data_IF_482819023455
#
_entry.id   IF_482819023455
#
_cell.length_a   1.000
_cell.length_b   1.000
_cell.length_c   1.000
_cell.angle_alpha   90.00
_cell.angle_beta   90.00
_cell.angle_gamma   90.00
#
_symmetry.space_group_name_H-M   'P 1'
#
loop_
_entity.id
_entity.type
_entity.pdbx_description
1 polymer ?
#
# COMPACT_ATOMS: atom_id res chain seq x y z
N UNK A 1 37.47 -29.48 -26.77
CA UNK A 1 38.50 -28.75 -26.14
C UNK A 1 38.25 -27.74 -26.08
N UNK A 2 37.69 -26.73 -24.80
CA UNK A 2 37.40 -25.98 -24.61
C UNK A 2 36.87 -24.73 -24.87
N UNK A 3 35.39 -24.17 -24.84
CA UNK A 3 35.33 -23.22 -23.72
C UNK A 3 35.66 -21.99 -24.29
N UNK A 4 34.90 -20.75 -24.21
CA UNK A 4 34.06 -20.18 -22.60
C UNK A 4 32.99 -19.52 -23.28
N UNK A 5 31.64 -20.10 -22.92
CA UNK A 5 30.65 -19.09 -22.73
C UNK A 5 31.05 -19.00 -20.81
N UNK A 6 31.27 -17.88 -21.07
CA UNK A 6 31.06 -16.75 -19.49
C UNK A 6 31.03 -15.30 -20.03
N UNK A 7 29.41 -15.29 -20.62
CA UNK A 7 28.64 -13.79 -20.01
C UNK A 7 27.89 -14.00 -18.86
N UNK A 8 28.18 -14.40 -17.89
CA UNK A 8 27.44 -14.32 -16.81
C UNK A 8 27.18 -12.51 -15.63
N UNK A 9 26.12 -12.12 -16.26
CA UNK A 9 25.89 -11.95 -15.02
C UNK A 9 26.15 -10.89 -13.69
N UNK A 10 26.43 -10.18 -14.28
CA UNK A 10 26.65 -8.60 -13.64
C UNK A 10 24.97 -8.49 -12.69
N UNK A 11 24.60 -9.56 -12.02
CA UNK A 11 23.51 -9.54 -10.96
C UNK A 11 24.20 -8.02 -9.65
N UNK A 12 23.95 -7.14 -10.24
CA UNK A 12 24.18 -5.93 -8.74
C UNK A 12 23.37 -6.96 -7.93
N UNK A 13 23.92 -7.66 -7.07
CA UNK A 13 23.72 -7.49 -5.42
C UNK A 13 23.55 -6.24 -4.46
N UNK A 14 21.96 -5.53 -4.87
CA UNK A 14 21.34 -4.41 -3.95
C UNK A 14 22.32 -5.49 -2.67
N UNK A 15 23.25 -4.50 -2.24
CA UNK A 15 23.47 -4.56 -0.54
C UNK A 15 22.30 -3.86 0.47
N UNK A 16 21.46 -5.23 0.17
CA UNK A 16 20.30 -4.61 1.18
C UNK A 16 20.83 -4.23 2.39
N UNK A 17 20.97 -2.64 2.73
CA UNK A 17 21.32 -2.11 3.59
C UNK A 17 19.88 -2.11 4.83
N UNK A 18 19.68 -2.55 5.93
CA UNK A 18 18.64 -2.41 6.75
C UNK A 18 18.77 -1.40 7.63
N UNK A 19 17.65 -0.88 7.89
CA UNK A 19 17.32 0.57 9.01
C UNK A 19 17.06 -0.28 10.24
N UNK A 20 17.69 0.18 11.50
CA UNK A 20 17.52 -0.47 12.63
C UNK A 20 16.79 1.43 13.22
N UNK A 21 15.76 0.95 13.70
CA UNK A 21 15.66 1.88 14.46
C UNK A 21 15.88 1.76 16.45
N UNK A 22 15.82 3.23 16.67
CA UNK A 22 16.23 3.11 18.44
C UNK A 22 15.39 4.08 18.90
N UNK A 23 14.81 3.58 19.87
CA UNK A 23 14.19 5.16 21.06
C UNK A 23 14.77 5.51 21.85
N UNK A 24 15.01 6.63 22.08
CA UNK A 24 16.35 7.25 23.06
C UNK A 24 16.11 8.74 23.44
N UNK A 25 16.97 9.39 24.18
CA UNK A 25 17.02 10.66 24.76
C UNK A 25 18.18 11.35 23.52
N UNK A 26 18.36 12.24 23.20
CA UNK A 26 18.97 13.43 22.87
C UNK A 26 20.40 12.81 23.14
N UNK A 27 20.73 12.36 24.61
CA UNK A 27 22.13 11.84 25.11
C UNK A 27 22.58 10.88 24.48
N UNK A 28 21.31 10.04 24.37
CA UNK A 28 21.56 8.50 23.58
C UNK A 28 21.74 9.03 22.18
N UNK A 29 21.41 9.49 21.62
CA UNK A 29 21.49 9.65 20.17
C UNK A 29 22.82 10.31 20.07
N UNK A 30 23.06 11.44 21.19
CA UNK A 30 25.22 11.61 20.75
C UNK A 30 25.77 10.30 21.06
N UNK A 31 25.27 9.52 21.66
CA UNK A 31 26.36 8.66 22.38
C UNK A 31 26.79 7.34 21.33
N UNK A 32 25.47 6.73 20.49
CA UNK A 32 25.35 6.16 19.60
C UNK A 32 26.29 7.20 18.08
N UNK A 33 26.40 8.13 17.72
CA UNK A 33 26.98 9.39 17.27
C UNK A 33 28.38 9.21 17.56
N UNK A 34 28.98 9.08 18.57
CA UNK A 34 30.31 9.36 18.86
C UNK A 34 30.70 7.88 18.64
N UNK A 35 30.13 6.66 19.28
CA UNK A 35 30.50 5.04 18.95
C UNK A 35 30.31 4.80 16.87
N UNK A 36 29.69 5.47 16.53
CA UNK A 36 30.13 5.67 14.92
C UNK A 36 31.02 5.87 14.67
N UNK A 37 31.12 7.36 14.51
CA UNK A 37 32.23 8.28 14.25
C UNK A 37 33.83 7.61 14.85
N UNK A 38 33.64 6.64 16.10
CA UNK A 38 34.62 6.01 16.40
C UNK A 38 34.81 4.39 15.77
N UNK A 39 33.80 4.25 14.73
CA UNK A 39 34.00 2.50 14.25
C UNK A 39 33.80 1.91 15.22
N UNK A 40 33.62 2.10 16.86
CA UNK A 40 33.08 1.12 17.46
C UNK A 40 31.77 0.63 17.66
N UNK A 41 31.05 1.22 16.93
CA UNK A 41 29.29 1.00 16.98
C UNK A 41 29.33 -0.29 16.36
N UNK A 42 30.26 -0.31 14.80
CA UNK A 42 30.14 -1.48 13.97
C UNK A 42 30.92 -2.81 14.83
N UNK A 43 31.76 -2.57 15.48
CA UNK A 43 32.25 -3.64 16.24
C UNK A 43 31.51 -4.34 17.49
N UNK A 44 30.79 -3.30 18.26
CA UNK A 44 29.84 -3.69 19.34
C UNK A 44 28.73 -4.72 18.47
N UNK A 45 27.94 -4.43 17.35
CA UNK A 45 26.97 -4.76 16.93
C UNK A 45 27.60 -5.80 15.78
N UNK A 46 28.45 -6.20 15.47
CA UNK A 46 29.09 -7.51 14.90
C UNK A 46 28.36 -7.49 13.32
N UNK A 47 27.70 -5.96 13.01
CA UNK A 47 27.84 -5.76 11.67
C UNK A 47 28.09 -4.20 11.30
N UNK A 48 28.38 -3.93 9.80
CA UNK A 48 28.60 -2.72 9.16
C UNK A 48 27.48 -1.84 9.00
N UNK A 49 27.98 -0.59 10.14
CA UNK A 49 27.19 0.06 10.19
C UNK A 49 27.22 1.17 8.87
N UNK A 50 26.48 1.77 8.29
CA UNK A 50 26.70 2.63 7.15
C UNK A 50 26.14 4.10 7.70
N UNK A 51 25.42 4.37 8.59
CA UNK A 51 25.05 5.43 9.00
C UNK A 51 24.26 5.80 10.11
N UNK A 52 24.06 6.73 10.73
CA UNK A 52 23.92 7.21 11.98
C UNK A 52 22.86 8.69 11.78
N UNK A 53 21.63 8.84 11.57
CA UNK A 53 20.37 9.34 11.50
C UNK A 53 19.33 9.86 12.70
N UNK A 54 19.42 10.98 12.88
CA UNK A 54 17.85 11.55 13.63
C UNK A 54 16.80 11.34 13.07
N UNK A 55 15.65 10.36 12.78
CA UNK A 55 14.54 10.41 12.02
C UNK A 55 13.58 10.86 13.08
N UNK A 56 12.89 11.81 12.29
CA UNK A 56 11.29 11.81 12.73
C UNK A 56 10.42 10.49 13.08
N UNK A 57 9.42 10.47 13.62
CA UNK A 57 8.23 9.45 13.92
C UNK A 57 7.44 9.08 12.09
N UNK A 58 7.86 10.53 11.78
CA UNK A 58 6.69 10.67 10.78
C UNK A 58 7.67 10.15 9.42
N UNK A 59 8.62 9.80 9.53
CA UNK A 59 9.35 9.02 9.20
C UNK A 59 9.89 7.39 8.68
N UNK A 60 9.21 7.17 10.00
CA UNK A 60 9.36 6.03 10.63
C UNK A 60 8.29 4.99 10.26
N UNK A 61 7.03 5.67 9.66
CA UNK A 61 6.08 4.75 9.00
C UNK A 61 6.82 4.16 8.00
N UNK A 62 7.11 2.87 7.87
CA UNK A 62 7.48 2.26 6.46
C UNK A 62 7.06 2.58 5.36
N UNK A 63 7.58 3.22 4.68
CA UNK A 63 7.60 3.59 2.99
C UNK A 63 6.53 2.82 2.54
N UNK A 64 5.26 3.84 2.47
CA UNK A 64 4.02 3.53 2.49
C UNK A 64 4.35 3.05 0.91
N UNK A 65 4.30 1.41 0.73
CA UNK A 65 4.61 1.33 -0.41
C UNK A 65 3.43 1.22 -1.78
N UNK A 66 3.70 2.06 -2.64
CA UNK A 66 3.11 2.61 -3.75
C UNK A 66 3.14 1.58 -4.79
N UNK A 67 1.60 1.14 -5.01
CA UNK A 67 1.21 -0.29 -5.90
C UNK A 67 1.30 0.49 -7.06
N UNK A 68 1.86 0.02 -8.00
CA UNK A 68 1.85 0.47 -9.49
C UNK A 68 0.40 -0.20 -10.06
N UNK A 69 -0.69 0.63 -10.23
CA UNK A 69 -1.62 0.05 -10.93
C UNK A 69 -2.04 -0.18 -12.38
N UNK A 70 -0.59 0.50 -13.29
CA UNK A 70 -0.66 0.16 -14.48
C UNK A 70 -0.55 -1.12 -14.60
N UNK A 71 0.43 -2.55 -14.25
CA UNK A 71 0.48 -3.42 -14.03
C UNK A 71 -0.26 -4.61 -14.31
N UNK A 72 -1.96 -3.84 -13.19
CA UNK A 72 -2.66 -4.60 -13.44
C UNK A 72 -3.68 -4.78 -14.95
N UNK A 73 -3.49 -3.84 -15.71
CA UNK A 73 -3.59 -3.48 -17.57
C UNK A 73 -2.72 -4.54 -17.86
N UNK A 74 -1.83 -5.26 -17.73
CA UNK A 74 -0.98 -6.17 -17.87
C UNK A 74 -0.91 -7.39 -17.65
N UNK A 75 -1.87 -7.75 -16.83
CA UNK A 75 -2.36 -9.20 -16.11
C UNK A 75 -1.26 -9.19 -15.22
N UNK A 76 -0.49 -8.28 -14.75
CA UNK A 76 0.92 -8.26 -13.57
C UNK A 76 0.17 -8.37 -12.05
N UNK A 77 0.47 -8.78 -11.14
CA UNK A 77 -0.14 -9.01 -9.85
C UNK A 77 0.77 -9.06 -8.47
N UNK A 78 1.79 -9.12 -9.72
CA UNK A 78 2.99 -9.82 -8.53
C UNK A 78 3.34 -9.27 -7.33
N UNK A 79 3.45 -7.26 -7.76
CA UNK A 79 3.44 -6.69 -6.20
C UNK A 79 2.18 -6.26 -5.19
N UNK A 80 0.73 -6.41 -6.37
CA UNK A 80 -0.52 -6.59 -5.70
C UNK A 80 -0.56 -7.68 -5.03
N UNK A 81 -0.59 -8.75 -4.93
CA UNK A 81 -0.04 -9.88 -4.04
C UNK A 81 0.35 -10.12 -2.83
N UNK A 82 1.62 -9.41 -3.18
CA UNK A 82 2.83 -9.01 -2.13
C UNK A 82 2.02 -8.48 -1.08
N UNK A 83 1.19 -7.37 -1.56
CA UNK A 83 0.48 -6.00 -0.80
C UNK A 83 -0.87 -6.58 -0.27
N UNK A 84 -1.09 -7.91 -1.05
CA UNK A 84 -2.38 -8.75 -0.34
C UNK A 84 -3.88 -8.00 -0.55
N UNK A 85 -3.41 -7.36 -2.18
CA UNK A 85 -4.45 -7.29 -3.11
C UNK A 85 -4.84 -8.45 -3.93
N UNK A 86 -5.68 -9.32 -3.44
CA UNK A 86 -6.48 -10.41 -4.25
C UNK A 86 -7.60 -10.28 -5.16
N UNK A 87 -8.32 -11.50 -5.18
CA UNK A 87 -9.07 -11.47 -6.17
C UNK A 87 -10.84 -11.20 -4.92
N UNK A 88 -11.36 -10.84 -5.51
CA UNK A 88 -12.88 -10.75 -4.80
C UNK A 88 -13.01 -11.98 -4.37
N UNK A 89 -12.90 -13.64 -5.03
CA UNK A 89 -13.50 -14.58 -4.39
C UNK A 89 -11.86 -15.21 -3.56
N UNK A 90 -11.07 -14.84 -3.32
CA UNK A 90 -10.51 -14.89 -1.88
C UNK A 90 -10.35 -14.06 -1.10
N UNK A 91 -11.09 -12.61 -0.79
CA UNK A 91 -11.19 -11.70 -0.44
C UNK A 91 -12.39 -12.34 0.40
N UNK A 92 -13.58 -12.58 0.21
CA UNK A 92 -15.04 -12.93 0.05
C UNK A 92 -15.32 -14.10 0.45
N UNK A 93 -14.55 -14.69 -0.18
CA UNK A 93 -15.01 -16.49 -0.22
C UNK A 93 -16.03 -16.88 -1.19
N UNK A 94 -16.43 -18.21 -1.40
CA UNK A 94 -17.59 -18.59 -2.10
C UNK A 94 -19.33 -18.01 -1.59
N UNK A 95 -19.22 -17.22 -0.62
CA UNK A 95 -20.21 -16.19 -0.23
C UNK A 95 -20.62 -15.39 -0.98
N UNK A 96 -21.93 -15.05 -1.21
CA UNK A 96 -22.85 -14.98 -2.41
C UNK A 96 -23.13 -13.46 -2.50
N UNK A 97 -22.35 -12.77 -1.95
CA UNK A 97 -22.61 -10.89 -1.38
C UNK A 97 -21.52 -10.76 -2.42
N UNK A 98 -21.07 -11.06 -3.79
CA UNK A 98 -19.62 -10.37 -4.61
C UNK A 98 -20.76 -9.03 -5.07
N UNK A 99 -20.08 -8.11 -4.71
CA UNK A 99 -20.46 -6.76 -5.00
C UNK A 99 -20.62 -6.75 -6.92
N UNK A 100 -22.41 -6.44 -6.90
CA UNK A 100 -22.23 -6.74 -8.77
C UNK A 100 -21.68 -5.77 -9.43
N UNK A 101 -19.86 -5.52 -9.57
CA UNK A 101 -19.65 -4.58 -10.79
C UNK A 101 -19.63 -5.50 -12.10
N UNK A 102 -19.81 -4.74 -12.82
CA UNK A 102 -20.18 -5.51 -13.94
C UNK A 102 -19.33 -4.10 -15.15
N UNK A 103 -17.96 -4.80 -15.61
CA UNK A 103 -16.82 -4.30 -16.04
C UNK A 103 -15.94 -4.84 -16.78
N UNK A 104 -15.59 -4.76 -18.24
CA UNK A 104 -13.87 -5.14 -18.65
C UNK A 104 -12.89 -4.80 -17.79
N UNK A 105 -13.28 -4.57 -16.39
CA UNK A 105 -11.94 -4.02 -15.79
C UNK A 105 -11.18 -4.35 -14.56
N UNK A 106 -10.32 -4.13 -14.64
CA UNK A 106 -9.54 -5.34 -13.47
C UNK A 106 -9.54 -4.82 -12.04
N UNK A 107 -10.21 -6.21 -11.43
CA UNK A 107 -10.73 -5.90 -10.11
C UNK A 107 -9.75 -6.64 -8.87
N UNK A 108 -9.32 -5.78 -7.89
CA UNK A 108 -8.78 -6.97 -6.27
C UNK A 108 -9.50 -6.12 -5.32
N UNK A 109 -9.50 -6.97 -4.44
CA UNK A 109 -9.91 -6.33 -3.13
C UNK A 109 -8.63 -6.69 -1.95
N UNK A 110 -8.29 -5.77 -0.89
CA UNK A 110 -7.73 -6.25 0.36
C UNK A 110 -8.95 -6.29 1.53
N UNK A 111 -8.12 -7.25 2.24
CA UNK A 111 -8.46 -7.34 3.71
C UNK A 111 -8.20 -6.12 4.39
N UNK A 112 -8.91 -5.10 5.33
CA UNK A 112 -8.33 -4.20 5.99
C UNK A 112 -9.02 -4.87 7.57
N UNK A 113 -8.00 -4.86 8.85
CA UNK A 113 -8.55 -5.02 9.82
C UNK A 113 -8.70 -3.64 10.93
N UNK A 114 -9.66 -2.86 11.10
CA UNK A 114 -9.43 -1.64 12.17
C UNK A 114 -10.63 -2.15 13.38
N UNK A 115 -9.51 -2.37 14.20
CA UNK A 115 -9.96 -2.93 15.70
C UNK A 115 -10.57 -4.38 15.47
N UNK A 116 -11.29 -4.47 15.98
CA UNK A 116 -12.38 -5.56 16.39
C UNK A 116 -12.97 -5.88 14.81
N UNK A 117 -13.19 -5.00 13.96
CA UNK A 117 -14.13 -5.11 12.42
C UNK A 117 -13.16 -5.28 11.55
N UNK A 118 -13.41 -5.73 10.26
CA UNK A 118 -13.06 -6.54 9.06
C UNK A 118 -13.98 -5.85 8.25
N UNK A 119 -13.24 -4.84 7.25
CA UNK A 119 -13.86 -4.87 5.72
C UNK A 119 -12.94 -5.11 4.63
N UNK A 120 -13.44 -4.94 3.37
CA UNK A 120 -13.08 -5.00 2.46
C UNK A 120 -12.82 -4.19 1.70
N UNK A 121 -11.60 -3.25 1.08
CA UNK A 121 -11.44 -2.46 -0.02
C UNK A 121 -11.27 -3.32 -1.32
N UNK A 122 -12.30 -2.39 -1.86
CA UNK A 122 -12.58 -2.99 -3.19
C UNK A 122 -11.59 -2.05 -4.25
N UNK A 123 -11.23 -2.38 -5.05
CA UNK A 123 -10.39 -1.44 -6.51
C UNK A 123 -10.69 -1.82 -7.60
N UNK A 124 -11.54 -1.20 -8.74
CA UNK A 124 -12.03 -1.49 -9.75
C UNK A 124 -11.82 -0.77 -11.05
N UNK A 125 -10.41 -0.90 -11.48
CA UNK A 125 -9.97 -0.12 -12.99
C UNK A 125 -10.55 -0.22 -13.87
N UNK A 126 -10.41 0.34 -14.91
CA UNK A 126 -10.94 0.43 -16.32
C UNK A 126 -10.55 1.93 -16.90
N UNK A 127 -9.74 1.23 -18.24
CA UNK A 127 -9.93 2.67 -19.63
C UNK A 127 -10.88 3.56 -19.60
N UNK A 128 -10.79 4.62 -19.05
CA UNK A 128 -12.26 5.47 -19.77
C UNK A 128 -11.95 6.01 -21.38
N UNK A 129 -12.86 6.79 -21.52
CA UNK A 129 -12.76 7.67 -23.09
C UNK A 129 -11.87 9.15 -22.60
N UNK A 130 -11.04 8.92 -23.43
CA UNK A 130 -9.66 9.90 -23.46
C UNK A 130 -8.81 10.34 -21.95
N UNK A 131 -7.40 10.00 -22.03
CA UNK A 131 -6.83 9.15 -21.77
C UNK A 131 -6.95 9.08 -19.97
N UNK A 132 -8.21 9.12 -19.47
CA UNK A 132 -8.99 8.78 -18.05
C UNK A 132 -8.66 7.54 -18.00
N UNK A 133 -9.02 7.12 -16.71
CA UNK A 133 -8.66 5.55 -16.09
C UNK A 133 -9.90 5.79 -14.89
N UNK A 134 -10.76 5.58 -15.10
CA UNK A 134 -11.98 5.12 -14.09
C UNK A 134 -11.95 4.04 -13.57
N UNK A 135 -11.68 4.69 -11.92
CA UNK A 135 -11.59 4.20 -10.78
C UNK A 135 -12.63 3.53 -9.54
N UNK A 136 -13.39 3.22 -9.56
CA UNK A 136 -14.32 2.51 -8.52
C UNK A 136 -13.35 2.10 -7.31
N UNK A 137 -13.93 2.77 -6.08
CA UNK A 137 -13.45 2.32 -5.23
C UNK A 137 -15.05 1.76 -4.02
N UNK A 138 -14.50 0.51 -3.59
CA UNK A 138 -15.53 0.04 -2.67
C UNK A 138 -15.10 -0.36 -0.98
N UNK A 139 -15.62 -0.28 -0.31
CA UNK A 139 -15.94 -0.73 1.49
C UNK A 139 -16.69 -1.27 1.52
N UNK A 140 -17.10 -2.39 1.57
CA UNK A 140 -17.94 -3.83 2.03
C UNK A 140 -17.29 -4.72 3.40
N UNK A 141 -18.82 -4.71 4.05
CA UNK A 141 -18.14 -5.88 5.33
C UNK A 141 -17.95 -6.78 4.71
N UNK A 142 -16.89 -8.32 5.15
CA UNK A 142 -16.62 -8.92 5.39
C UNK A 142 -16.98 -10.07 6.65
N UNK A 143 -16.67 -11.31 5.88
CA UNK A 143 -17.37 -12.17 7.33
C UNK A 143 -18.42 -12.10 7.36
N UNK A 144 -19.12 -12.19 8.56
CA UNK A 144 -20.24 -12.63 9.22
C UNK A 144 -21.20 -11.10 9.29
N UNK A 145 -20.64 -10.33 9.09
CA UNK A 145 -20.92 -8.65 9.26
C UNK A 145 -22.19 -8.36 8.21
N UNK A 146 -22.95 -8.10 8.41
CA UNK A 146 -24.43 -7.40 6.74
C UNK A 146 -23.91 -5.92 6.72
N UNK A 147 -23.30 -5.27 8.02
CA UNK A 147 -23.37 -3.95 7.34
C UNK A 147 -22.21 -3.40 7.80
N UNK A 148 -21.30 -2.13 7.25
CA UNK A 148 -20.21 -1.66 7.21
C UNK A 148 -20.54 -0.97 8.82
N UNK A 149 -19.22 -0.71 9.33
CA UNK A 149 -18.98 0.12 10.92
C UNK A 149 -19.66 1.30 10.79
N UNK A 150 -20.51 1.97 12.00
CA UNK A 150 -20.89 3.14 12.06
C UNK A 150 -19.29 3.80 12.36
N UNK A 151 -19.16 4.91 11.84
CA UNK A 151 -18.63 5.86 11.57
C UNK A 151 -17.42 5.68 10.82
N UNK A 152 -17.69 4.45 9.87
CA UNK A 152 -16.36 4.05 9.33
C UNK A 152 -16.18 5.04 8.07
N UNK A 153 -14.73 5.45 7.47
CA UNK A 153 -14.73 7.18 6.87
C UNK A 153 -13.69 6.25 5.62
N UNK A 154 -13.86 7.11 4.65
CA UNK A 154 -13.43 6.62 3.37
C UNK A 154 -12.70 8.25 2.77
N UNK A 155 -11.42 8.22 2.59
CA UNK A 155 -11.05 9.39 1.87
C UNK A 155 -9.77 9.29 1.26
N UNK A 156 -10.06 9.77 0.38
CA UNK A 156 -9.02 9.66 -1.23
C UNK A 156 -8.13 11.29 -1.05
N UNK A 157 -6.83 11.04 -1.36
CA UNK A 157 -6.16 12.16 -1.84
C UNK A 157 -5.38 12.18 -2.84
N UNK A 158 -5.23 13.16 -3.46
CA UNK A 158 -4.25 13.32 -4.61
C UNK A 158 -3.34 14.39 -4.21
N UNK A 159 -2.05 14.19 -3.83
CA UNK A 159 -1.08 14.65 -3.24
C UNK A 159 -1.78 14.94 -1.69
N UNK A 160 -1.48 16.45 -1.38
CA UNK A 160 -1.75 16.66 -0.09
C UNK A 160 -3.11 17.03 0.05
N UNK A 161 -4.11 17.01 -1.47
CA UNK A 161 -5.67 17.38 -1.00
C UNK A 161 -6.22 16.33 -1.30
N UNK A 162 -7.68 16.79 -0.38
CA UNK A 162 -8.45 15.92 0.20
C UNK A 162 -9.53 15.89 -1.55
N UNK A 163 -9.80 14.69 -2.37
CA UNK A 163 -10.14 14.92 -3.48
C UNK A 163 -11.88 14.14 -2.91
N UNK A 164 -12.13 13.66 -1.97
CA UNK A 164 -13.12 12.50 -1.59
C UNK A 164 -13.15 12.08 0.04
N UNK A 165 -13.87 12.54 0.42
CA UNK A 165 -14.18 12.36 2.03
C UNK A 165 -15.77 11.95 2.35
N UNK A 166 -15.54 10.52 2.65
CA UNK A 166 -17.42 9.74 2.90
C UNK A 166 -17.05 9.10 4.24
N UNK A 167 -18.17 9.34 4.76
CA UNK A 167 -18.60 8.32 5.37
C UNK A 167 -19.77 7.03 5.64
N UNK A 168 -19.37 6.32 5.85
CA UNK A 168 -20.29 5.05 5.58
C UNK A 168 -21.75 5.87 6.18
N UNK A 169 -22.98 5.21 5.67
CA UNK A 169 -24.20 5.63 5.60
C UNK A 169 -24.89 4.68 6.98
N UNK A 170 -25.66 5.09 7.82
CA UNK A 170 -26.54 4.09 9.37
C UNK A 170 -26.56 2.64 8.54
N UNK A 171 -26.33 1.82 8.43
CA UNK A 171 -26.99 0.07 8.23
C UNK A 171 -26.91 0.01 6.60
N UNK A 172 -25.50 0.89 6.19
CA UNK A 172 -24.85 0.21 5.01
C UNK A 172 -24.37 -0.59 4.59
N UNK A 173 -24.63 -1.52 3.55
CA UNK A 173 -24.49 -3.02 2.96
C UNK A 173 -22.54 -2.90 2.66
N UNK A 174 -22.30 -1.58 1.97
CA UNK A 174 -21.43 -1.09 1.37
C UNK A 174 -21.29 1.04 1.01
N UNK A 175 -20.57 1.34 1.12
CA UNK A 175 -20.00 1.96 0.13
C UNK A 175 -19.26 1.95 -1.41
N UNK A 176 -19.64 2.96 -2.42
CA UNK A 176 -18.81 3.11 -3.36
C UNK A 176 -18.39 4.41 -3.89
N UNK A 177 -17.22 4.67 -4.73
CA UNK A 177 -17.08 6.27 -5.11
C UNK A 177 -16.31 5.78 -6.74
N UNK A 178 -16.78 6.48 -7.49
CA UNK A 178 -16.22 6.48 -8.93
C UNK A 178 -15.47 7.90 -8.90
N UNK A 179 -14.03 7.73 -9.47
CA UNK A 179 -13.06 8.46 -9.73
C UNK A 179 -12.80 8.38 -11.07
N UNK A 180 -12.10 9.27 -11.29
CA UNK A 180 -11.12 9.33 -12.72
C UNK A 180 -9.86 9.87 -12.55
N UNK A 181 -9.12 9.11 -13.35
CA UNK A 181 -7.86 9.96 -12.92
C UNK A 181 -6.75 9.44 -14.60
N UNK A 182 -5.52 10.38 -14.43
CA UNK A 182 -4.92 10.88 -15.39
C UNK A 182 -3.72 9.81 -15.44
N UNK A 183 -3.23 8.64 -16.32
CA UNK A 183 -1.56 8.27 -16.29
C UNK A 183 -0.84 9.35 -16.31
N UNK A 184 -0.19 8.87 -14.82
CA UNK A 184 1.37 9.80 -14.13
C UNK A 184 0.31 10.15 -13.01
N UNK A 185 -1.16 10.26 -12.69
CA UNK A 185 -1.52 10.39 -11.34
C UNK A 185 -1.33 9.75 -9.96
N UNK A 186 -0.85 10.31 -9.12
CA UNK A 186 -0.67 9.42 -7.54
C UNK A 186 -1.87 9.71 -6.51
N UNK A 187 -2.67 8.74 -6.07
CA UNK A 187 -3.42 9.15 -5.76
C UNK A 187 -3.61 8.37 -4.24
N UNK A 188 -4.01 8.63 -2.72
CA UNK A 188 -3.74 7.79 -1.33
C UNK A 188 -5.16 7.49 -1.11
N UNK A 189 -5.69 6.48 -0.81
CA UNK A 189 -6.72 5.76 -0.40
C UNK A 189 -6.48 5.61 1.82
N UNK A 190 -7.53 6.49 2.14
CA UNK A 190 -7.44 6.03 3.61
C UNK A 190 -8.78 5.34 4.07
N UNK A 191 -8.56 4.34 4.79
CA UNK A 191 -9.67 3.62 5.27
C UNK A 191 -9.94 3.86 7.10
N UNK A 192 -10.47 4.51 7.45
CA UNK A 192 -10.61 5.02 9.07
C UNK A 192 -11.89 4.63 9.74
N UNK A 193 -11.23 4.01 10.82
CA UNK A 193 -13.14 3.82 12.41
C UNK A 193 -12.07 4.37 13.39
N UNK A 194 -12.80 5.07 13.89
CA UNK A 194 -11.92 5.80 15.30
C UNK A 194 -10.34 6.43 15.29
N UNK A 195 -9.65 5.53 15.76
CA UNK A 195 -8.20 5.80 15.88
C UNK A 195 -7.54 4.60 15.02
N UNK A 196 -8.71 3.64 14.65
CA UNK A 196 -7.35 2.55 13.55
C UNK A 196 -7.87 3.39 12.29
N UNK A 197 -6.45 3.44 11.50
CA UNK A 197 -6.58 3.91 9.93
C UNK A 197 -5.71 2.83 9.01
N UNK A 198 -5.79 2.81 7.64
CA UNK A 198 -5.26 1.90 7.09
C UNK A 198 -5.16 2.52 5.81
N UNK A 199 -3.76 2.96 5.33
CA UNK A 199 -3.42 3.72 3.81
C UNK A 199 -3.02 3.08 2.98
N UNK A 200 -3.34 2.83 1.77
CA UNK A 200 -2.84 2.34 0.57
C UNK A 200 -2.36 3.56 -0.10
N UNK A 201 -1.66 3.10 -1.03
CA UNK A 201 -0.85 4.28 -2.10
C UNK A 201 -0.86 3.60 -3.22
N UNK A 202 -1.16 4.49 -4.67
CA UNK A 202 -1.04 3.86 -6.31
C UNK A 202 -0.61 4.96 -6.67
N UNK A 203 -0.41 4.39 -7.83
CA UNK A 203 0.31 4.84 -9.18
C UNK A 203 0.02 4.67 -10.73
N UNK A 204 -0.66 5.49 -11.01
CA UNK A 204 -1.03 5.29 -12.49
C UNK A 204 0.08 5.54 -13.30
N UNK A 205 1.13 4.68 -13.84
CA UNK A 205 1.75 5.12 -15.25
C UNK A 205 1.41 5.42 -16.81
N UNK A 206 1.41 5.90 -17.62
CA UNK A 206 1.13 5.82 -19.13
C UNK A 206 1.66 4.28 -19.42
N UNK A 207 0.67 3.60 -19.91
CA UNK A 207 0.79 2.77 -20.52
C UNK A 207 1.39 3.05 -22.13
N UNK A 208 2.57 2.52 -22.46
CA UNK A 208 3.19 2.56 -23.66
C UNK A 208 2.38 1.76 -25.00
#
# INVERSE_FOLDING_TARGET
>A
MNNEIDKNQQQEEMSSSTLFVFKGSQKDFYRMMSLFEAGELSDLLGIEVLDVGAIVESQLVAQPKVINLSQWFQNNFVEAIQEAWLTLEEVFGKSIRNPAFRSQAVKRAKSIQLGDRTVALILDIAPAENPEISTILGVYPIGSQTYLPENLKLNVYESEETLVELQAPLQSEGMIQELFFLPGEAFRIEVSLGDFKQIENFLLFPTR
#
